data_IF_068250659943
#
_entry.id   IF_068250659943
#
_cell.length_a   1.000
_cell.length_b   1.000
_cell.length_c   1.000
_cell.angle_alpha   90.00
_cell.angle_beta   90.00
_cell.angle_gamma   90.00
#
_symmetry.space_group_name_H-M   'P 1'
#
loop_
_entity.id
_entity.type
_entity.pdbx_description
1 polymer ?
#
# COMPACT_ATOMS: atom_id res chain seq x y z
N UNK A 1 1.47 -9.50 -17.83
CA UNK A 1 0.93 -9.15 -15.98
C UNK A 1 -0.49 -8.80 -15.97
N UNK A 2 -0.85 -9.93 -15.30
CA UNK A 2 -2.75 -10.36 -15.55
C UNK A 2 -3.10 -8.71 -14.95
N UNK A 3 -4.39 -8.17 -14.81
CA UNK A 3 -4.86 -7.45 -14.64
C UNK A 3 -5.57 -7.16 -12.89
N UNK A 4 -5.14 -8.15 -12.07
CA UNK A 4 -5.51 -8.34 -10.74
C UNK A 4 -4.05 -7.76 -10.49
N UNK A 5 -3.05 -8.76 -11.26
CA UNK A 5 -1.45 -8.11 -10.47
C UNK A 5 -0.78 -6.14 -10.58
N UNK A 6 -1.79 -6.22 -12.10
CA UNK A 6 -1.38 -4.50 -12.15
C UNK A 6 -2.27 -3.27 -11.00
N UNK A 7 -3.41 -3.84 -11.02
CA UNK A 7 -4.50 -3.90 -9.89
C UNK A 7 -3.73 -3.44 -8.21
N UNK A 8 -3.27 -4.43 -7.73
CA UNK A 8 -2.34 -4.48 -6.71
C UNK A 8 -1.12 -3.36 -6.89
N UNK A 9 -0.38 -3.38 -7.87
CA UNK A 9 0.58 -2.54 -7.60
C UNK A 9 0.46 -1.25 -7.83
N UNK A 10 -1.04 -0.82 -8.58
CA UNK A 10 -1.63 0.74 -8.26
C UNK A 10 -2.04 1.10 -7.19
N UNK A 11 -2.49 -0.07 -6.45
CA UNK A 11 -3.19 -0.22 -5.15
C UNK A 11 -2.04 0.12 -3.92
N UNK A 12 -1.23 -0.63 -4.18
CA UNK A 12 0.48 -0.39 -3.43
C UNK A 12 0.86 1.18 -3.35
N UNK A 13 1.09 1.13 -4.50
CA UNK A 13 1.74 2.87 -4.72
C UNK A 13 0.70 3.60 -4.15
N UNK A 14 -0.18 4.12 -4.32
CA UNK A 14 -1.59 4.69 -3.96
C UNK A 14 -1.42 4.91 -2.31
N UNK A 15 -1.31 3.16 -1.93
CA UNK A 15 -1.50 3.71 -0.32
C UNK A 15 0.02 3.86 0.33
N UNK A 16 1.18 3.79 -0.40
CA UNK A 16 2.09 4.07 0.26
C UNK A 16 2.50 5.87 -0.01
N UNK A 17 1.87 6.38 -1.24
CA UNK A 17 2.09 8.05 -1.21
C UNK A 17 1.01 8.31 -0.39
N UNK A 18 -0.19 7.71 0.16
CA UNK A 18 -1.32 8.41 0.70
C UNK A 18 -0.36 8.30 2.56
N UNK A 19 0.29 7.52 2.42
CA UNK A 19 1.02 7.03 4.15
C UNK A 19 2.44 8.42 4.01
N UNK A 20 2.78 8.51 3.16
CA UNK A 20 3.60 9.54 2.98
C UNK A 20 3.31 10.85 3.26
N UNK A 21 2.14 11.42 2.57
CA UNK A 21 1.14 12.03 2.78
C UNK A 21 0.67 12.63 4.11
N UNK A 22 0.15 11.58 4.96
CA UNK A 22 -0.42 11.67 6.35
C UNK A 22 1.11 11.75 7.25
N UNK A 23 2.33 11.57 6.60
CA UNK A 23 3.66 11.71 7.49
C UNK A 23 3.68 13.27 7.61
N UNK A 24 4.20 13.56 6.00
CA UNK A 24 4.70 15.23 5.72
C UNK A 24 3.42 16.19 6.38
N UNK A 25 2.10 15.63 6.23
CA UNK A 25 0.95 16.79 7.05
C UNK A 25 1.16 16.66 8.44
N UNK A 26 1.63 15.26 9.14
CA UNK A 26 1.65 15.00 9.91
C UNK A 26 0.27 14.64 10.72
N UNK A 27 -1.05 14.23 10.26
CA UNK A 27 -2.19 13.97 10.19
C UNK A 27 -1.93 12.88 10.62
N UNK A 28 -0.97 11.41 11.19
CA UNK A 28 -1.16 10.58 11.37
C UNK A 28 -2.61 10.47 12.87
N UNK A 29 -2.43 11.50 13.67
CA UNK A 29 -4.00 11.21 14.33
C UNK A 29 -5.20 11.22 13.68
N UNK A 30 -5.61 11.62 12.48
CA UNK A 30 -6.52 11.39 11.76
C UNK A 30 -6.97 10.20 11.36
N UNK A 31 -5.93 9.64 11.00
CA UNK A 31 -5.72 8.13 10.32
C UNK A 31 -5.27 7.03 11.32
N UNK A 32 -6.03 5.97 10.93
CA UNK A 32 -5.36 4.80 11.09
C UNK A 32 -4.42 4.16 10.49
N UNK A 33 -3.06 4.61 10.27
CA UNK A 33 -1.75 4.55 9.57
C UNK A 33 -1.32 3.03 10.03
N UNK A 34 -1.99 2.71 11.05
CA UNK A 34 -1.50 0.86 10.84
C UNK A 34 -2.45 -0.05 9.94
N UNK A 35 -3.53 0.73 10.24
CA UNK A 35 -4.54 -0.07 9.08
C UNK A 35 -4.14 -0.38 7.68
N UNK A 36 -3.40 0.75 7.03
CA UNK A 36 -2.94 1.16 5.94
C UNK A 36 -1.47 0.49 5.64
N UNK A 37 -0.31 0.53 6.27
CA UNK A 37 0.49 0.05 6.53
C UNK A 37 0.36 -1.77 6.49
N UNK A 38 -0.78 -2.24 7.68
CA UNK A 38 -1.25 -3.81 6.96
C UNK A 38 -1.44 -4.09 5.92
N UNK A 39 -2.18 -3.27 5.27
CA UNK A 39 -2.79 -3.07 3.68
C UNK A 39 -2.05 -3.36 2.55
N UNK A 40 -0.66 -2.38 2.65
CA UNK A 40 -0.05 -2.12 2.05
C UNK A 40 1.01 -3.93 2.26
N UNK A 41 1.53 -3.74 3.13
CA UNK A 41 2.18 -5.41 3.88
C UNK A 41 1.28 -6.34 2.92
N UNK A 42 -0.13 -6.30 3.44
CA UNK A 42 -0.75 -7.62 2.76
C UNK A 42 -0.45 -7.48 1.32
N UNK A 43 -0.42 -6.37 0.12
CA UNK A 43 -0.71 -6.62 -1.16
C UNK A 43 0.95 -6.92 -1.23
N UNK A 44 2.23 -6.33 -0.76
CA UNK A 44 3.36 -6.89 -0.98
C UNK A 44 3.41 -8.03 -0.56
N UNK A 45 3.00 -8.97 0.14
CA UNK A 45 3.04 -10.17 0.16
C UNK A 45 2.54 -11.19 -0.64
N UNK A 46 1.19 -10.55 -1.35
CA UNK A 46 0.90 -11.27 -2.01
C UNK A 46 1.10 -10.99 -3.69
N UNK A 47 2.32 -10.10 -4.12
CA UNK A 47 2.92 -9.54 -5.34
C UNK A 47 4.21 -10.26 -5.25
N UNK A 48 5.17 -10.82 -3.87
CA UNK A 48 5.87 -11.73 -3.73
C UNK A 48 5.81 -12.67 -3.75
N UNK A 49 4.47 -13.30 -3.37
CA UNK A 49 3.59 -14.51 -3.30
C UNK A 49 3.93 -14.81 -5.18
N UNK A 50 3.27 -13.95 -6.03
CA UNK A 50 3.25 -14.45 -7.40
C UNK A 50 4.48 -14.05 -8.33
N UNK A 51 5.99 -13.51 -7.86
CA UNK A 51 7.01 -13.53 -8.18
C UNK A 51 7.43 -12.19 -8.58
N UNK A 52 6.42 -11.12 -8.45
CA UNK A 52 6.40 -9.91 -8.84
C UNK A 52 7.45 -8.64 -8.38
N UNK A 53 7.21 -8.93 -7.00
CA UNK A 53 8.39 -8.09 -5.91
C UNK A 53 9.67 -9.38 -5.49
#
# INVERSE_FOLDING_TARGET
>A
MDRETLYLLKTLDHNNDLLDEINRAKLGRYYNTKILRNACNAIEAELRRRGIL
#
